data_IF_331751131549
#
_entry.id   IF_331751131549
#
_cell.length_a   1.000
_cell.length_b   1.000
_cell.length_c   1.000
_cell.angle_alpha   90.00
_cell.angle_beta   90.00
_cell.angle_gamma   90.00
#
_symmetry.space_group_name_H-M   'P 1'
#
loop_
_entity.id
_entity.type
_entity.pdbx_description
1 polymer ?
#
# COMPACT_ATOMS: atom_id res chain seq x y z
N UNK A 1 15.04 -10.07 -5.92
CA UNK A 1 13.81 -9.08 -5.50
C UNK A 1 14.24 -8.65 -4.18
N UNK A 2 13.89 -7.59 -3.78
CA UNK A 2 14.19 -7.41 -2.36
C UNK A 2 12.62 -7.08 -1.65
N UNK A 3 12.79 -7.75 -0.21
CA UNK A 3 11.91 -7.38 0.54
C UNK A 3 11.94 -6.44 1.58
N UNK A 4 11.10 -5.68 1.93
CA UNK A 4 11.55 -4.61 3.03
C UNK A 4 9.76 -4.71 3.77
N UNK A 5 9.99 -4.68 4.97
CA UNK A 5 9.38 -4.68 5.96
C UNK A 5 9.67 -3.67 7.15
N UNK A 6 8.71 -2.95 7.57
CA UNK A 6 8.67 -1.81 8.28
C UNK A 6 7.44 -2.04 9.52
N UNK A 7 8.26 -1.59 10.89
CA UNK A 7 7.28 -1.71 11.95
C UNK A 7 6.87 -0.21 12.22
N UNK A 8 5.93 0.44 11.93
CA UNK A 8 5.15 1.74 11.69
C UNK A 8 4.94 2.25 13.36
N UNK A 9 5.88 3.02 13.98
CA UNK A 9 5.63 4.16 14.86
C UNK A 9 5.38 5.43 14.68
N UNK A 10 4.29 5.77 15.74
CA UNK A 10 4.30 7.39 16.31
C UNK A 10 5.06 7.75 17.87
N UNK A 11 5.91 7.60 17.61
CA UNK A 11 6.78 8.29 19.26
C UNK A 11 7.43 6.80 19.62
N UNK A 12 6.73 6.46 20.47
CA UNK A 12 6.88 5.04 21.32
C UNK A 12 6.23 4.07 21.06
N UNK A 13 5.38 4.50 20.49
CA UNK A 13 3.92 3.37 20.04
C UNK A 13 4.04 3.11 18.86
N UNK A 14 3.86 1.40 19.21
CA UNK A 14 3.51 0.57 17.23
C UNK A 14 1.96 1.28 16.94
N UNK A 15 2.16 1.50 15.51
CA UNK A 15 1.18 1.81 15.20
C UNK A 15 0.52 1.21 13.85
N UNK A 16 1.27 0.15 13.29
CA UNK A 16 1.06 -0.70 12.29
C UNK A 16 2.50 -1.18 11.92
N UNK A 17 2.15 -2.17 10.76
CA UNK A 17 3.45 -2.68 10.18
C UNK A 17 3.44 -2.13 8.44
N UNK A 18 3.96 -2.69 7.69
CA UNK A 18 4.43 -2.68 6.34
C UNK A 18 5.45 -2.99 5.88
N UNK A 19 4.78 -4.08 4.61
CA UNK A 19 5.88 -4.82 4.03
C UNK A 19 5.52 -4.71 2.57
N UNK A 20 6.26 -4.63 1.40
CA UNK A 20 6.48 -3.93 0.39
C UNK A 20 8.09 -4.99 -0.46
N UNK A 21 7.59 -5.00 -1.48
CA UNK A 21 8.75 -5.91 -2.90
C UNK A 21 9.41 -5.00 -3.37
N UNK A 22 10.72 -4.84 -3.88
CA UNK A 22 10.87 -4.52 -5.06
C UNK A 22 10.99 -5.09 -6.40
N UNK A 23 10.25 -5.53 -7.65
CA UNK A 23 10.74 -6.09 -8.66
C UNK A 23 10.26 -6.20 -9.83
N UNK A 24 11.29 -5.80 -10.82
CA UNK A 24 11.39 -5.44 -12.13
C UNK A 24 10.62 -3.80 -12.55
N UNK A 25 11.27 -3.12 -11.49
CA UNK A 25 10.99 -1.81 -11.82
C UNK A 25 9.00 -1.39 -11.03
N UNK A 26 8.70 -2.13 -9.94
CA UNK A 26 7.83 -2.34 -9.87
C UNK A 26 7.34 -2.31 -8.15
N UNK A 27 6.56 -1.65 -7.32
CA UNK A 27 6.59 -2.02 -5.99
C UNK A 27 5.41 -2.35 -5.45
N UNK A 28 5.63 -4.01 -5.07
CA UNK A 28 4.51 -5.00 -5.14
C UNK A 28 4.10 -4.86 -3.25
N UNK A 29 3.13 -4.20 -3.23
CA UNK A 29 2.74 -3.48 -1.81
C UNK A 29 1.79 -5.26 -1.17
N UNK A 30 2.75 -5.68 -0.34
CA UNK A 30 2.50 -7.16 -0.12
C UNK A 30 1.20 -6.65 1.76
N UNK A 31 1.70 -6.19 2.57
CA UNK A 31 0.42 -5.68 3.45
C UNK A 31 1.06 -4.25 4.08
N UNK A 32 0.24 -3.43 4.49
CA UNK A 32 -0.43 -2.70 5.18
C UNK A 32 -1.62 -2.87 6.47
N UNK A 33 -0.87 -2.81 7.48
CA UNK A 33 -1.35 -2.95 8.91
C UNK A 33 -1.64 -1.84 9.69
N UNK A 34 -3.04 -1.46 10.29
CA UNK A 34 -2.61 -0.36 10.89
C UNK A 34 -3.54 -0.77 12.46
N UNK A 35 -2.83 -0.87 13.55
CA UNK A 35 -3.36 -1.33 15.10
C UNK A 35 -4.85 -0.93 15.09
N UNK A 36 -5.45 -1.76 15.65
CA UNK A 36 -6.78 -1.49 15.78
C UNK A 36 -7.25 -0.09 16.51
N UNK A 37 -6.64 -0.26 17.66
CA UNK A 37 -6.70 1.76 18.59
C UNK A 37 -6.49 2.61 17.24
N UNK A 38 -5.70 2.18 15.99
CA UNK A 38 -4.90 3.87 15.37
C UNK A 38 -5.46 3.86 13.86
N UNK A 39 -6.67 2.47 13.92
CA UNK A 39 -7.75 3.17 12.59
C UNK A 39 -8.45 4.38 13.33
N UNK A 40 -8.47 4.92 11.77
CA UNK A 40 -9.26 6.03 11.85
C UNK A 40 -9.08 7.45 12.24
N UNK A 41 -7.44 7.08 12.04
CA UNK A 41 -6.74 8.41 12.41
C UNK A 41 -5.43 9.03 11.15
N UNK A 42 -5.55 8.21 10.04
CA UNK A 42 -5.73 9.05 9.23
C UNK A 42 -3.55 8.37 9.13
N UNK A 43 -3.33 7.59 10.05
CA UNK A 43 -1.93 6.53 9.64
C UNK A 43 -2.04 5.75 8.32
N UNK A 44 -3.17 5.32 7.95
CA UNK A 44 -2.77 4.78 6.84
C UNK A 44 -3.01 5.72 5.68
N UNK A 45 -3.15 6.49 5.73
CA UNK A 45 -3.33 7.72 4.19
C UNK A 45 -1.29 8.04 4.30
N UNK A 46 -1.02 7.78 5.64
CA UNK A 46 0.67 8.50 5.49
C UNK A 46 1.64 7.45 5.42
N UNK A 47 1.02 6.27 5.74
CA UNK A 47 1.83 5.16 5.05
C UNK A 47 1.78 4.73 3.36
N UNK A 48 1.02 4.94 2.75
CA UNK A 48 0.42 5.28 1.84
C UNK A 48 1.16 6.59 0.90
N UNK A 49 1.13 7.30 1.59
CA UNK A 49 1.13 8.71 1.06
C UNK A 49 3.13 8.83 0.87
N UNK A 50 3.65 7.90 1.88
CA UNK A 50 5.11 7.39 1.83
C UNK A 50 5.51 6.39 0.52
N UNK A 51 5.12 5.30 0.43
CA UNK A 51 4.88 4.40 -0.46
C UNK A 51 4.52 5.10 -2.22
N UNK A 52 3.99 6.28 -2.33
CA UNK A 52 3.80 6.79 -3.26
C UNK A 52 4.67 7.44 -3.91
N UNK A 53 5.55 8.27 -2.63
CA UNK A 53 6.27 9.24 -2.62
C UNK A 53 7.70 8.77 -3.37
N UNK A 54 7.96 7.87 -2.96
CA UNK A 54 8.56 6.61 -3.35
C UNK A 54 8.43 5.90 -4.40
N UNK A 55 7.19 5.92 -5.06
CA UNK A 55 7.18 5.52 -6.33
C UNK A 55 7.34 6.48 -7.42
N UNK A 56 6.53 7.39 -6.80
CA UNK A 56 6.94 8.61 -8.19
C UNK A 56 8.32 9.32 -8.26
N UNK A 57 9.10 9.10 -7.08
CA UNK A 57 10.25 9.11 -7.11
C UNK A 57 11.63 8.36 -7.93
N UNK A 58 11.04 7.19 -7.74
CA UNK A 58 12.24 5.93 -8.24
C UNK A 58 11.46 5.55 -9.79
N UNK A 59 10.44 6.06 -10.27
CA UNK A 59 9.56 6.19 -11.44
C UNK A 59 9.10 4.35 -11.28
N UNK A 60 8.76 3.94 -10.26
CA UNK A 60 8.29 2.66 -10.32
C UNK A 60 6.65 2.70 -10.24
N UNK A 61 5.98 2.02 -10.97
CA UNK A 61 4.85 1.61 -10.68
C UNK A 61 4.24 1.20 -9.34
N UNK A 62 3.11 0.06 -8.98
CA UNK A 62 2.89 -0.27 -7.49
C UNK A 62 1.66 -1.22 -8.24
N UNK A 63 1.49 -2.20 -7.23
CA UNK A 63 0.83 -3.00 -7.47
C UNK A 63 0.59 -3.84 -6.03
N UNK A 64 -0.56 -4.11 -6.05
CA UNK A 64 -1.10 -5.01 -4.71
C UNK A 64 -2.90 -5.72 -4.97
N UNK A 65 -2.58 -6.81 -4.46
CA UNK A 65 -3.67 -7.36 -4.17
C UNK A 65 -4.86 -7.01 -2.93
N UNK A 66 -5.98 -6.80 -3.20
CA UNK A 66 -6.70 -6.55 -2.02
C UNK A 66 -8.33 -7.46 -1.83
N UNK A 67 -8.50 -7.81 0.04
CA UNK A 67 -9.83 -8.24 -0.33
C UNK A 67 -11.10 -7.69 -0.75
N UNK A 68 -12.16 -8.40 -1.20
CA UNK A 68 -12.99 -7.67 -2.03
C UNK A 68 -14.10 -7.06 -0.81
N UNK A 69 -13.98 -7.71 0.57
CA UNK A 69 -14.31 -7.16 2.03
C UNK A 69 -13.58 -6.52 2.59
N UNK A 70 -12.72 -6.17 2.13
CA UNK A 70 -11.47 -4.94 2.59
C UNK A 70 -11.79 -3.95 2.04
N UNK A 71 -12.25 -2.80 3.06
CA UNK A 71 -12.51 -1.32 2.92
C UNK A 71 -11.22 -0.52 2.65
N UNK A 72 -10.17 -0.82 2.46
CA UNK A 72 -9.41 -0.42 2.01
C UNK A 72 -9.14 0.01 1.09
N UNK A 73 -9.92 -0.83 -0.01
CA UNK A 73 -10.08 -0.49 -1.78
C UNK A 73 -10.01 0.90 -1.95
N UNK A 74 -11.17 1.57 -0.74
CA UNK A 74 -11.42 3.24 -1.31
C UNK A 74 -10.05 4.03 -1.37
N UNK A 75 -9.33 3.63 0.08
CA UNK A 75 -8.31 4.53 0.20
C UNK A 75 -7.22 4.38 -0.85
N UNK A 76 -6.95 2.85 -1.68
CA UNK A 76 -6.19 2.75 -2.55
C UNK A 76 -6.50 3.38 -4.30
N UNK A 77 -7.79 3.25 -4.04
CA UNK A 77 -8.41 4.23 -5.08
C UNK A 77 -8.10 5.60 -4.82
N UNK A 78 -8.19 6.46 -3.93
CA UNK A 78 -7.69 7.79 -3.24
C UNK A 78 -6.29 7.90 -4.12
N UNK A 79 -5.20 6.97 -4.00
CA UNK A 79 -3.94 6.94 -4.17
C UNK A 79 -4.12 6.80 -5.49
N UNK A 80 -4.84 6.92 -6.55
CA UNK A 80 -4.97 6.37 -8.05
C UNK A 80 -4.61 4.89 -8.21
N UNK A 81 -4.80 3.96 -7.67
CA UNK A 81 -4.55 2.64 -7.93
C UNK A 81 -6.12 2.33 -8.85
N UNK A 82 -6.10 1.61 -9.62
CA UNK A 82 -7.36 1.28 -10.63
C UNK A 82 -7.11 -0.45 -9.91
N UNK A 83 -8.42 -1.10 -10.19
CA UNK A 83 -8.55 -2.22 -10.78
C UNK A 83 -8.11 -2.63 -12.19
N UNK A 84 -7.42 -3.95 -11.90
CA UNK A 84 -6.73 -4.41 -13.14
C UNK A 84 -7.11 -5.87 -13.16
N UNK A 85 -7.25 -6.16 -12.53
CA UNK A 85 -8.06 -7.86 -12.90
C UNK A 85 -8.40 -8.05 -11.22
N UNK A 86 -9.40 -9.38 -11.26
CA UNK A 86 -10.22 -9.84 -10.01
C UNK A 86 -10.61 -11.16 -10.14
N UNK A 87 -10.21 -12.31 -8.98
CA UNK A 87 -11.17 -13.35 -9.18
C UNK A 87 -12.23 -13.36 -7.91
N UNK A 88 -12.78 -14.45 -7.25
CA UNK A 88 -14.07 -14.47 -6.65
C UNK A 88 -13.47 -13.42 -5.19
N UNK A 89 -12.51 -13.74 -4.70
CA UNK A 89 -12.36 -13.08 -3.66
C UNK A 89 -11.38 -11.69 -3.27
N UNK A 90 -10.67 -11.45 -4.71
CA UNK A 90 -10.05 -9.95 -3.95
C UNK A 90 -9.89 -9.68 -5.58
N UNK A 91 -9.29 -8.40 -5.79
CA UNK A 91 -9.26 -7.29 -6.86
C UNK A 91 -7.28 -7.22 -6.91
N UNK A 92 -7.28 -7.03 -8.04
CA UNK A 92 -5.60 -6.65 -8.17
C UNK A 92 -5.65 -4.93 -8.55
N UNK A 93 -4.85 -4.45 -8.23
CA UNK A 93 -4.61 -2.87 -8.23
C UNK A 93 -3.56 -2.58 -8.68
N UNK A 94 -3.30 -2.00 -9.52
CA UNK A 94 -2.21 -1.58 -10.01
C UNK A 94 -2.16 0.51 -10.52
N UNK A 95 -1.20 1.01 -9.57
CA UNK A 95 -1.21 2.97 -9.80
C UNK A 95 0.14 2.48 -10.90
N UNK A 96 -0.40 3.17 -12.19
CA UNK A 96 0.90 3.71 -12.67
C UNK A 96 1.88 4.87 -12.51
N UNK A 97 3.05 5.23 -12.67
CA UNK A 97 3.32 6.29 -12.24
C UNK A 97 3.55 7.32 -13.11
N UNK A 98 3.61 8.75 -13.44
CA UNK A 98 3.53 9.81 -14.24
C UNK A 98 4.49 10.12 -14.46
N UNK A 99 5.46 9.94 -15.83
CA UNK A 99 6.47 10.20 -16.40
C UNK A 99 6.08 12.25 -16.97
#
# INVERSE_FOLDING_TARGET
HFENGFIVFNGEKRVGFLKYVYEERKIYLVQVQVEPTYQGKGFGNEILQFLVDKSDKLKFGMHLEVLKKNPARKLYEKFGFKITGEDESSYEMNREVKI
#
